data_IF_723909262524
#
_entry.id   IF_723909262524
#
_cell.length_a   1.000
_cell.length_b   1.000
_cell.length_c   1.000
_cell.angle_alpha   90.00
_cell.angle_beta   90.00
_cell.angle_gamma   90.00
#
_symmetry.space_group_name_H-M   'P 1'
#
loop_
_entity.id
_entity.type
_entity.pdbx_description
1 polymer ?
#
# COMPACT_ATOMS: atom_id res chain seq x y z
N UNK A 1 -3.94 6.10 34.62
CA UNK A 1 -2.88 4.23 34.04
C UNK A 1 -2.34 5.50 32.61
N UNK A 2 -2.91 5.75 31.92
CA UNK A 2 -2.39 6.22 30.38
C UNK A 2 -0.80 7.13 31.56
N UNK A 3 -1.18 8.24 31.99
CA UNK A 3 -0.01 9.55 32.20
C UNK A 3 1.18 8.77 33.28
N UNK A 4 0.76 7.19 33.51
CA UNK A 4 1.86 6.42 34.33
C UNK A 4 2.51 5.99 33.31
N UNK A 5 2.62 5.51 31.79
CA UNK A 5 3.03 4.96 30.88
C UNK A 5 3.71 5.83 30.33
N UNK A 6 3.10 7.11 30.20
CA UNK A 6 4.01 8.05 29.17
C UNK A 6 5.45 9.05 30.23
N UNK A 7 5.10 8.75 31.77
CA UNK A 7 5.87 9.52 32.74
C UNK A 7 7.09 7.99 32.63
N UNK A 8 6.61 6.55 32.35
CA UNK A 8 7.48 5.80 32.48
C UNK A 8 8.17 6.12 30.96
N UNK A 9 7.85 6.15 30.09
CA UNK A 9 8.59 5.92 28.29
C UNK A 9 9.25 7.51 28.79
N UNK A 10 9.50 8.56 28.99
CA UNK A 10 10.11 9.89 29.05
C UNK A 10 11.23 9.33 29.84
N UNK A 11 10.89 9.06 31.12
CA UNK A 11 12.27 8.45 32.01
C UNK A 11 13.23 7.03 31.66
N UNK A 12 12.52 6.19 31.14
CA UNK A 12 13.49 5.60 30.12
C UNK A 12 14.13 5.95 28.42
N UNK A 13 13.46 6.65 28.04
CA UNK A 13 13.94 7.51 27.15
C UNK A 13 15.09 8.62 27.32
N UNK A 14 15.01 9.23 28.68
CA UNK A 14 15.98 9.97 29.31
C UNK A 14 17.23 9.51 30.13
N UNK A 15 17.07 8.34 30.18
CA UNK A 15 18.18 7.14 30.59
C UNK A 15 19.06 6.82 29.41
N UNK A 16 17.65 6.41 28.38
CA UNK A 16 18.60 5.81 27.26
C UNK A 16 19.71 7.06 26.62
N UNK A 17 19.25 8.08 27.08
CA UNK A 17 20.63 9.45 26.15
C UNK A 17 21.55 9.40 27.46
N UNK A 18 21.83 9.40 28.52
CA UNK A 18 22.53 9.49 29.97
C UNK A 18 23.55 8.31 29.39
N UNK A 19 23.00 7.21 29.42
CA UNK A 19 23.54 5.93 28.94
C UNK A 19 24.67 6.20 27.61
N UNK A 20 23.73 6.46 26.49
CA UNK A 20 25.00 6.48 24.75
C UNK A 20 25.80 7.46 25.15
N UNK A 21 25.54 8.79 25.67
CA UNK A 21 26.34 9.65 25.90
C UNK A 21 27.91 9.25 26.68
N UNK A 22 27.61 8.24 27.90
CA UNK A 22 28.82 7.78 28.37
C UNK A 22 29.20 6.87 27.94
N UNK A 23 28.85 6.23 27.15
CA UNK A 23 29.16 5.05 26.53
C UNK A 23 30.07 5.46 25.41
N UNK A 24 29.73 6.34 24.59
CA UNK A 24 30.21 6.76 23.35
C UNK A 24 31.78 7.89 24.02
N UNK A 25 31.29 8.24 25.33
CA UNK A 25 32.85 9.03 26.06
C UNK A 25 33.51 7.52 26.43
N UNK A 26 33.17 6.72 27.03
CA UNK A 26 34.02 5.46 26.91
C UNK A 26 34.35 4.57 26.17
N UNK A 27 34.15 4.73 25.19
CA UNK A 27 34.54 4.08 23.88
C UNK A 27 35.58 4.87 23.39
N UNK A 28 35.32 6.52 23.62
CA UNK A 28 36.97 7.55 23.26
C UNK A 28 38.08 7.54 24.36
N UNK A 29 37.77 6.91 25.54
CA UNK A 29 39.01 7.03 26.23
C UNK A 29 39.48 5.07 26.30
N UNK A 30 39.20 4.30 25.32
CA UNK A 30 39.97 3.18 25.53
C UNK A 30 39.86 2.34 26.76
N UNK A 31 38.80 2.48 27.77
CA UNK A 31 38.90 1.87 29.03
C UNK A 31 37.94 0.55 28.82
N UNK A 32 38.59 -0.21 28.65
CA UNK A 32 37.87 -1.88 29.02
C UNK A 32 36.32 -1.69 29.52
N UNK A 33 35.58 -1.17 30.37
CA UNK A 33 34.66 -0.91 31.07
C UNK A 33 32.91 -0.64 29.83
N UNK A 34 33.89 -0.25 28.52
CA UNK A 34 32.36 0.07 27.47
C UNK A 34 32.16 -1.02 27.15
N UNK A 35 32.45 -2.20 27.06
CA UNK A 35 31.57 -3.49 26.89
C UNK A 35 30.08 -3.93 28.21
N UNK A 36 30.40 -3.32 29.40
CA UNK A 36 29.33 -3.63 29.98
C UNK A 36 28.31 -2.68 30.17
N UNK A 37 28.67 -1.16 29.43
CA UNK A 37 27.82 -0.45 28.94
C UNK A 37 27.08 -0.81 28.12
N UNK A 38 27.18 -1.02 27.01
CA UNK A 38 26.55 -1.42 25.78
C UNK A 38 25.59 -2.34 25.69
N UNK A 39 25.82 -3.61 26.81
CA UNK A 39 24.95 -4.42 27.19
C UNK A 39 23.88 -3.95 28.16
N UNK A 40 24.30 -2.82 28.87
CA UNK A 40 22.89 -2.09 29.79
C UNK A 40 22.12 -1.72 28.85
N UNK A 41 22.56 -0.79 28.27
CA UNK A 41 22.02 0.13 26.84
C UNK A 41 20.98 -0.69 26.00
N UNK A 42 21.39 -1.79 26.14
CA UNK A 42 20.34 -2.84 25.18
C UNK A 42 19.17 -3.30 26.06
N UNK A 43 19.21 -3.64 27.32
CA UNK A 43 18.23 -3.87 28.56
C UNK A 43 16.68 -2.85 28.25
N UNK A 44 17.43 -1.46 27.80
CA UNK A 44 16.40 -0.25 28.40
C UNK A 44 15.82 0.10 26.95
N UNK A 45 16.75 -0.17 25.91
CA UNK A 45 15.97 -0.39 24.37
C UNK A 45 14.58 -1.55 24.07
N UNK A 46 14.40 -2.41 24.95
CA UNK A 46 13.44 -3.58 24.79
C UNK A 46 12.68 -2.93 25.81
N UNK A 47 13.47 -2.46 27.26
CA UNK A 47 12.15 -1.63 28.56
C UNK A 47 11.29 -0.63 27.28
N UNK A 48 11.88 0.50 26.31
CA UNK A 48 11.44 1.22 25.99
C UNK A 48 10.26 0.69 24.80
N UNK A 49 10.38 -0.35 24.00
CA UNK A 49 9.28 -0.66 23.48
C UNK A 49 8.04 -1.56 24.08
N UNK A 50 7.82 -2.38 25.64
CA UNK A 50 7.03 -2.33 25.63
C UNK A 50 6.18 -0.92 26.03
N UNK A 51 6.77 0.23 26.65
CA UNK A 51 5.91 1.34 27.20
C UNK A 51 5.40 1.85 25.36
N UNK A 52 5.56 1.63 24.72
CA UNK A 52 5.13 1.87 23.34
C UNK A 52 3.77 1.40 23.05
N UNK A 53 3.70 -0.15 22.99
CA UNK A 53 2.86 -0.93 22.80
C UNK A 53 1.64 -0.52 24.12
N UNK A 54 2.24 -0.68 25.28
CA UNK A 54 1.59 0.38 26.53
C UNK A 54 0.11 1.26 26.21
N UNK A 55 0.40 1.97 25.30
CA UNK A 55 -0.11 3.35 25.28
C UNK A 55 -1.29 2.99 24.29
N UNK A 56 -1.00 1.87 23.37
CA UNK A 56 -1.92 1.56 21.96
C UNK A 56 -3.08 0.84 22.69
N UNK A 57 -2.61 -0.11 23.78
CA UNK A 57 -3.72 -1.22 24.26
C UNK A 57 -4.60 -0.25 25.00
N UNK A 58 -4.46 1.20 25.90
CA UNK A 58 -5.55 1.42 26.75
C UNK A 58 -6.47 2.43 25.94
N UNK A 59 -6.34 3.38 24.46
CA UNK A 59 -6.38 4.19 24.00
C UNK A 59 -8.03 3.69 23.39
N UNK A 60 -8.11 2.11 23.32
CA UNK A 60 -9.65 1.76 22.21
C UNK A 60 -10.57 1.82 23.52
N UNK A 61 -10.12 1.50 25.00
CA UNK A 61 -11.39 1.23 25.87
C UNK A 61 -12.09 2.38 26.36
N UNK A 62 -12.88 3.54 25.25
CA UNK A 62 -13.93 4.02 25.77
C UNK A 62 -14.53 4.50 24.53
N UNK A 63 -15.72 4.15 24.22
CA UNK A 63 -16.94 4.45 23.62
C UNK A 63 -18.13 3.64 23.73
N UNK A 64 -19.18 4.15 24.74
CA UNK A 64 -20.39 3.22 24.79
C UNK A 64 -21.28 3.16 23.61
N UNK A 65 -21.67 2.17 22.92
CA UNK A 65 -22.46 2.56 21.34
C UNK A 65 -23.75 1.56 22.02
N UNK A 66 -25.34 2.41 22.38
CA UNK A 66 -26.53 1.77 22.69
C UNK A 66 -26.77 1.13 21.41
N UNK A 67 -27.12 -0.34 21.88
CA UNK A 67 -27.76 -1.18 20.80
C UNK A 67 -29.10 -0.80 20.94
N UNK A 68 -29.65 -0.97 19.61
CA UNK A 68 -31.52 -0.92 19.24
C UNK A 68 -31.14 -1.77 17.61
N UNK A 69 -31.73 -3.06 17.94
CA UNK A 69 -32.20 -3.97 16.42
C UNK A 69 -33.25 -3.21 15.83
N UNK A 70 -33.05 -3.37 14.79
CA UNK A 70 -34.48 -3.68 13.63
C UNK A 70 -34.30 -4.66 12.31
N UNK A 71 -34.37 -5.75 12.30
CA UNK A 71 -34.35 -7.14 11.56
C UNK A 71 -35.01 -6.31 10.37
N UNK A 72 -34.47 -6.54 9.25
CA UNK A 72 -35.63 -7.29 7.91
C UNK A 72 -34.77 -7.55 7.04
N UNK A 73 -34.52 -8.87 6.69
CA UNK A 73 -34.41 -9.58 5.37
C UNK A 73 -35.39 -9.62 4.41
N UNK A 74 -35.03 -9.14 3.15
CA UNK A 74 -35.63 -10.21 2.02
C UNK A 74 -34.59 -10.63 1.00
N UNK A 75 -35.10 -11.59 0.66
CA UNK A 75 -34.75 -11.92 -0.51
C UNK A 75 -35.27 -11.82 -1.97
N UNK A 76 -34.77 -11.83 -3.03
CA UNK A 76 -35.04 -12.19 -4.26
C UNK A 76 -34.15 -12.54 -5.12
N UNK A 77 -34.30 -12.77 -6.04
CA UNK A 77 -32.90 -13.35 -7.33
C UNK A 77 -33.17 -13.13 -8.38
N UNK A 78 -32.01 -12.96 -8.46
CA UNK A 78 -31.24 -12.31 -10.44
C UNK A 78 -30.78 -13.72 -11.06
N UNK A 79 -30.94 -14.49 -11.62
CA UNK A 79 -30.81 -15.28 -12.27
C UNK A 79 -30.83 -13.99 -13.88
N UNK A 80 -29.94 -14.25 -14.97
CA UNK A 80 -30.01 -13.72 -16.47
C UNK A 80 -28.72 -13.95 -16.67
N UNK A 81 -28.41 -14.80 -17.51
CA UNK A 81 -27.06 -14.23 -18.49
C UNK A 81 -27.72 -13.65 -20.01
N UNK A 82 -26.52 -12.79 -20.74
CA UNK A 82 -26.51 -12.52 -21.68
C UNK A 82 -24.92 -12.02 -22.22
N UNK A 83 -24.55 -12.35 -22.64
CA UNK A 83 -23.39 -12.36 -23.63
C UNK A 83 -23.46 -11.28 -24.10
N UNK A 84 -22.71 -9.86 -23.95
CA UNK A 84 -22.84 -9.18 -25.45
C UNK A 84 -21.54 -8.49 -25.36
N UNK A 85 -21.68 -8.93 -26.60
CA UNK A 85 -20.04 -8.25 -27.31
C UNK A 85 -20.57 -7.22 -27.31
N UNK A 86 -20.04 -5.80 -26.72
CA UNK A 86 -19.90 -4.44 -27.26
C UNK A 86 -18.59 -4.12 -27.80
N UNK A 87 -17.82 -3.93 -28.40
CA UNK A 87 -17.24 -2.91 -29.15
C UNK A 87 -17.39 -1.47 -28.33
N UNK A 88 -16.91 -1.68 -26.82
CA UNK A 88 -16.92 -0.73 -26.05
C UNK A 88 -15.75 -0.30 -26.19
N UNK A 89 -15.05 0.44 -27.42
CA UNK A 89 -13.88 1.75 -26.97
C UNK A 89 -14.08 2.68 -25.70
N UNK A 90 -13.62 2.01 -24.46
CA UNK A 90 -13.29 2.28 -23.34
C UNK A 90 -12.41 3.63 -23.53
N UNK A 91 -12.93 4.69 -23.48
CA UNK A 91 -12.00 5.59 -23.54
C UNK A 91 -10.51 5.59 -23.27
N UNK A 92 -9.69 6.17 -23.47
CA UNK A 92 -8.21 6.17 -23.00
C UNK A 92 -8.02 6.89 -21.66
N UNK A 93 -8.06 6.33 -20.37
CA UNK A 93 -8.28 6.42 -19.21
C UNK A 93 -6.68 7.51 -18.53
N UNK A 94 -5.51 7.27 -19.40
CA UNK A 94 -4.52 8.13 -19.41
C UNK A 94 -4.68 8.31 -20.41
N UNK A 95 -4.45 9.46 -20.55
CA UNK A 95 -3.97 9.92 -22.48
C UNK A 95 -2.67 10.13 -22.70
N UNK A 96 -2.01 8.88 -22.35
CA UNK A 96 -0.47 9.14 -22.57
C UNK A 96 -0.18 7.52 -23.21
N UNK A 97 0.55 7.43 -23.89
CA UNK A 97 1.05 6.20 -24.73
C UNK A 97 2.02 5.29 -23.61
N UNK A 98 2.39 4.59 -23.61
CA UNK A 98 3.36 3.70 -22.73
C UNK A 98 4.48 4.13 -22.51
N UNK A 99 5.47 4.87 -23.40
CA UNK A 99 6.07 5.82 -23.23
C UNK A 99 6.14 7.00 -22.37
N UNK A 100 5.43 7.63 -23.05
CA UNK A 100 4.81 8.37 -21.59
C UNK A 100 4.29 8.18 -20.00
N UNK A 101 3.80 7.02 -20.10
CA UNK A 101 3.38 6.45 -18.85
C UNK A 101 4.66 6.01 -17.95
N UNK A 102 5.83 5.08 -18.74
CA UNK A 102 7.27 4.64 -18.02
C UNK A 102 7.47 5.84 -17.51
N UNK A 103 7.53 6.76 -18.11
CA UNK A 103 8.60 8.33 -17.89
C UNK A 103 8.12 8.78 -16.71
N UNK A 104 6.60 8.88 -16.59
CA UNK A 104 6.00 9.68 -15.33
C UNK A 104 6.02 8.99 -14.34
N UNK A 105 5.88 7.23 -14.47
CA UNK A 105 6.25 6.40 -13.43
C UNK A 105 7.21 6.55 -13.12
N UNK A 106 8.09 6.23 -13.44
CA UNK A 106 9.67 6.25 -12.83
C UNK A 106 10.69 7.65 -12.84
N UNK A 107 9.31 8.93 -13.23
CA UNK A 107 9.90 10.28 -12.32
C UNK A 107 9.52 9.89 -10.85
N UNK A 108 8.36 9.32 -10.62
CA UNK A 108 8.10 9.57 -8.76
C UNK A 108 8.94 8.16 -8.48
N UNK A 109 9.30 7.40 -8.72
CA UNK A 109 9.97 6.11 -8.33
C UNK A 109 11.38 6.62 -8.04
N UNK A 110 12.07 7.80 -8.90
CA UNK A 110 13.12 8.62 -8.51
C UNK A 110 13.25 9.31 -7.80
N UNK A 111 12.03 10.02 -7.47
CA UNK A 111 11.46 11.48 -6.50
C UNK A 111 11.52 10.75 -5.42
N UNK A 112 10.84 9.22 -4.69
CA UNK A 112 10.86 8.83 -4.18
C UNK A 112 11.67 7.58 -3.30
N UNK A 113 12.72 7.36 -4.18
CA UNK A 113 13.84 6.51 -4.16
C UNK A 113 13.25 5.60 -3.91
N UNK A 114 12.83 4.79 -4.84
CA UNK A 114 12.00 3.57 -4.72
C UNK A 114 12.52 2.69 -5.90
N UNK A 115 13.71 2.47 -4.84
CA UNK A 115 14.89 1.45 -5.63
C UNK A 115 14.28 -0.05 -5.89
N UNK A 116 13.76 -0.57 -7.51
CA UNK A 116 13.26 -1.79 -7.19
C UNK A 116 11.83 -1.26 -8.04
N UNK A 117 11.41 -0.42 -8.24
CA UNK A 117 10.26 -0.12 -9.03
C UNK A 117 10.54 0.28 -10.31
N UNK A 118 11.41 0.88 -10.74
CA UNK A 118 12.11 1.12 -12.17
C UNK A 118 11.66 0.17 -13.43
N UNK A 119 10.45 1.11 -14.03
CA UNK A 119 10.55 0.47 -15.53
C UNK A 119 11.28 0.61 -16.47
N UNK A 120 12.19 -0.50 -17.19
CA UNK A 120 13.36 -0.38 -18.11
C UNK A 120 12.36 -0.36 -19.42
N UNK A 121 11.51 -1.57 -19.78
CA UNK A 121 11.23 -1.63 -21.32
C UNK A 121 10.15 -2.83 -20.91
N UNK A 122 8.76 -2.01 -21.66
CA UNK A 122 7.43 -2.93 -21.59
C UNK A 122 7.34 -4.13 -22.52
N UNK A 123 6.56 -5.32 -22.26
CA UNK A 123 6.94 -6.65 -23.14
C UNK A 123 5.32 -5.86 -23.74
N UNK A 124 5.54 -5.64 -25.15
CA UNK A 124 4.12 -5.36 -25.65
C UNK A 124 3.43 -6.92 -26.48
N UNK A 125 2.23 -6.61 -26.96
CA UNK A 125 2.13 -7.75 -27.22
C UNK A 125 0.43 -7.33 -27.99
N UNK A 126 -0.10 -7.78 -29.62
CA UNK A 126 -1.29 -8.00 -29.59
C UNK A 126 -2.02 -8.79 -28.87
N UNK A 127 -3.20 -8.23 -28.49
CA UNK A 127 -4.60 -9.04 -28.02
C UNK A 127 -5.13 -9.72 -28.98
N UNK A 128 -5.03 -11.35 -28.98
CA UNK A 128 -5.58 -12.26 -30.07
C UNK A 128 -7.29 -11.97 -29.81
N UNK A 129 -7.61 -11.13 -29.77
CA UNK A 129 -9.05 -11.22 -30.17
C UNK A 129 -9.89 -9.44 -30.25
N UNK A 130 -8.77 -8.57 -30.17
CA UNK A 130 -9.12 -7.24 -30.40
C UNK A 130 -8.63 -6.47 -31.05
N UNK A 131 -8.53 -5.40 -31.67
CA UNK A 131 -7.99 -4.38 -32.10
C UNK A 131 -7.14 -3.36 -31.16
N UNK A 132 -6.63 -3.86 -30.53
CA UNK A 132 -6.19 -3.41 -29.03
C UNK A 132 -3.88 -4.16 -28.29
N UNK A 133 -3.76 -3.70 -27.87
CA UNK A 133 -2.24 -4.13 -27.70
C UNK A 133 -2.41 -3.88 -25.95
N UNK A 134 -1.66 -5.25 -25.76
CA UNK A 134 -1.26 -4.81 -24.07
C UNK A 134 -0.19 -4.88 -23.85
N UNK A 135 0.56 -4.15 -22.78
CA UNK A 135 1.72 -4.40 -22.07
C UNK A 135 1.86 -4.90 -20.58
N UNK A 136 2.91 -5.54 -20.82
CA UNK A 136 3.33 -6.44 -19.41
C UNK A 136 5.19 -5.27 -18.97
N UNK A 137 4.95 -5.61 -17.47
CA UNK A 137 6.17 -5.49 -16.81
C UNK A 137 6.50 -6.25 -15.74
N UNK A 138 7.54 -6.96 -15.71
CA UNK A 138 8.09 -7.49 -14.47
C UNK A 138 8.55 -6.69 -13.88
N UNK A 139 8.75 -6.25 -12.38
CA UNK A 139 9.82 -5.97 -11.25
C UNK A 139 10.00 -6.78 -10.72
N UNK A 140 9.65 -8.16 -10.29
CA UNK A 140 10.13 -9.36 -9.07
C UNK A 140 9.21 -10.43 -9.46
N UNK A 141 9.54 -11.70 -8.78
CA UNK A 141 9.09 -12.96 -8.72
C UNK A 141 7.59 -12.55 -8.35
N UNK A 142 7.08 -11.73 -7.73
CA UNK A 142 6.36 -11.58 -6.77
C UNK A 142 5.46 -10.04 -7.12
N UNK A 143 6.12 -9.64 -8.02
CA UNK A 143 5.40 -7.95 -8.37
C UNK A 143 5.36 -8.20 -9.66
N UNK A 144 4.21 -7.55 -10.26
CA UNK A 144 4.06 -7.37 -12.11
C UNK A 144 3.15 -6.26 -12.40
N UNK A 145 3.27 -6.43 -13.63
CA UNK A 145 2.11 -4.86 -14.09
C UNK A 145 1.64 -5.10 -14.55
N UNK A 146 0.17 -5.45 -15.62
CA UNK A 146 0.07 -5.50 -17.15
C UNK A 146 -1.03 -4.43 -17.60
N UNK A 147 -1.67 -4.14 -18.48
CA UNK A 147 -2.49 -3.19 -19.23
C UNK A 147 -2.53 -3.03 -20.49
N UNK A 148 -3.83 -2.22 -21.03
CA UNK A 148 -4.50 -2.47 -22.25
C UNK A 148 -4.01 -1.29 -22.54
N UNK A 149 -3.72 -1.19 -24.29
CA UNK A 149 -3.85 0.13 -24.69
C UNK A 149 -5.24 0.40 -25.86
N UNK A 150 -5.76 1.25 -26.31
CA UNK A 150 -6.77 1.60 -27.01
C UNK A 150 -5.79 1.79 -28.28
N UNK A 151 -7.03 1.47 -29.60
CA UNK A 151 -6.41 1.37 -30.83
C UNK A 151 -5.61 2.61 -31.20
N UNK A 152 -5.64 3.73 -30.50
CA UNK A 152 -4.65 4.84 -30.70
C UNK A 152 -3.59 5.01 -29.84
N UNK A 153 -2.85 3.56 -29.45
CA UNK A 153 -1.51 3.14 -28.81
C UNK A 153 -1.44 3.73 -27.46
N UNK A 154 -2.88 4.17 -27.07
CA UNK A 154 -2.80 5.03 -25.29
C UNK A 154 -3.29 4.22 -24.24
N UNK A 155 -2.69 4.64 -23.13
CA UNK A 155 -3.06 3.48 -22.19
C UNK A 155 -4.06 3.63 -21.32
N UNK A 156 -5.22 2.84 -21.63
CA UNK A 156 -6.52 2.61 -21.26
C UNK A 156 -7.34 2.12 -19.71
N UNK A 157 -6.15 0.84 -19.76
CA UNK A 157 -6.27 0.32 -18.00
C UNK A 157 -4.74 -0.25 -17.47
N UNK A 158 -4.06 -0.18 -16.23
CA UNK A 158 -3.86 -0.76 -15.31
C UNK A 158 -3.69 -1.05 -14.16
N UNK A 159 -2.91 -2.66 -14.45
CA UNK A 159 -3.52 -3.62 -13.16
C UNK A 159 -1.69 -4.11 -12.59
N UNK A 160 -1.38 -4.11 -11.11
CA UNK A 160 -0.77 -4.76 -10.33
C UNK A 160 -1.27 -5.68 -9.90
N UNK A 161 -0.33 -6.88 -10.22
CA UNK A 161 -0.37 -8.38 -9.12
C UNK A 161 1.05 -8.49 -8.66
N UNK A 162 0.22 -8.20 -7.20
CA UNK A 162 1.27 -8.87 -6.43
C UNK A 162 1.35 -10.35 -5.56
N UNK A 163 1.86 -11.28 -5.65
CA UNK A 163 1.73 -12.73 -4.80
C UNK A 163 2.48 -12.32 -3.28
N UNK A 164 2.22 -13.39 -2.65
CA UNK A 164 2.95 -13.45 -0.95
C UNK A 164 2.41 -12.80 -0.12
N UNK A 165 1.09 -11.74 -0.62
CA UNK A 165 0.07 -10.96 0.45
C UNK A 165 1.19 -10.89 1.26
N UNK A 166 0.48 -9.29 2.11
CA UNK A 166 0.90 -8.37 3.21
C UNK A 166 1.57 -9.16 4.23
N UNK A 167 2.73 -9.62 4.25
CA UNK A 167 4.22 -10.01 4.56
C UNK A 167 4.53 -8.95 4.72
N UNK A 168 5.46 -8.46 5.97
CA UNK A 168 5.78 -7.47 5.74
C UNK A 168 6.63 -6.81 4.67
N UNK A 169 7.58 -7.68 4.05
CA UNK A 169 8.39 -6.99 2.97
C UNK A 169 7.69 -6.80 1.24
N UNK A 170 7.11 -8.09 0.77
CA UNK A 170 5.91 -7.92 0.42
C UNK A 170 5.14 -6.94 -0.11
N UNK A 171 4.13 -6.83 0.64
CA UNK A 171 2.80 -6.19 1.57
C UNK A 171 3.92 -4.26 1.58
N UNK A 172 4.98 -4.10 1.97
CA UNK A 172 5.40 -2.70 1.48
C UNK A 172 5.94 -2.68 -0.04
N UNK A 173 6.41 -3.37 -0.71
CA UNK A 173 6.20 -3.04 -2.12
C UNK A 173 5.17 -3.21 -2.63
N UNK A 174 3.76 -4.18 -2.78
CA UNK A 174 2.82 -3.56 -3.30
C UNK A 174 1.94 -2.15 -3.00
N UNK A 175 2.11 -2.01 -1.69
CA UNK A 175 1.77 -0.88 -1.27
C UNK A 175 2.06 0.44 -2.05
N UNK A 176 3.65 0.93 -1.91
CA UNK A 176 4.45 1.25 -2.92
C UNK A 176 4.13 1.67 -4.46
N UNK A 177 4.13 0.37 -5.24
CA UNK A 177 3.66 0.18 -6.54
C UNK A 177 2.59 1.02 -6.51
N UNK A 178 1.56 0.40 -5.61
CA UNK A 178 0.16 1.21 -5.92
C UNK A 178 0.01 2.69 -5.28
N UNK A 179 0.30 3.37 -4.45
CA UNK A 179 0.91 4.64 -4.16
C UNK A 179 1.50 5.11 -6.14
N UNK A 180 2.26 4.28 -5.98
CA UNK A 180 3.25 5.02 -7.45
C UNK A 180 2.22 5.36 -8.64
N UNK A 181 1.64 3.64 -8.93
CA UNK A 181 0.05 3.67 -9.71
C UNK A 181 -0.89 4.98 -9.56
N UNK A 182 -1.28 5.31 -8.29
CA UNK A 182 -2.00 6.34 -8.36
C UNK A 182 -1.23 7.35 -8.53
N UNK A 183 -0.68 7.55 -8.23
CA UNK A 183 0.31 9.13 -8.82
C UNK A 183 0.84 9.38 -10.14
N UNK A 184 0.81 7.79 -11.05
CA UNK A 184 0.72 8.23 -12.30
C UNK A 184 0.10 8.27 -12.92
N UNK A 185 -1.19 7.90 -12.53
CA UNK A 185 -2.77 8.16 -13.31
C UNK A 185 -3.17 9.66 -12.87
N UNK A 186 -2.69 10.07 -12.12
CA UNK A 186 -3.32 11.61 -11.27
C UNK A 186 -2.17 12.61 -11.51
N UNK A 187 -1.04 13.30 -12.48
CA UNK A 187 -0.10 13.81 -11.94
C UNK A 187 -0.49 15.07 -10.99
N UNK A 188 -1.52 15.54 -10.48
CA UNK A 188 -1.61 16.32 -9.60
C UNK A 188 -1.30 15.56 -8.52
N UNK A 189 -1.76 14.89 -7.86
CA UNK A 189 -1.40 13.86 -6.40
C UNK A 189 -0.05 14.00 -6.57
N UNK A 190 -0.18 14.07 -4.91
CA UNK A 190 0.60 13.58 -4.07
C UNK A 190 0.56 12.40 -3.62
N UNK A 191 1.79 12.30 -2.24
CA UNK A 191 1.81 10.84 -1.85
C UNK A 191 0.32 10.87 -0.49
N UNK A 192 -0.33 11.84 -0.32
CA UNK A 192 -1.39 12.33 0.47
C UNK A 192 -2.51 12.25 0.01
N UNK A 193 -2.49 12.15 -1.13
CA UNK A 193 -3.85 12.15 -2.11
C UNK A 193 -3.88 10.51 -2.24
N UNK A 194 -2.65 10.04 -2.83
CA UNK A 194 -2.53 8.31 -3.17
C UNK A 194 -3.00 7.96 -1.64
N UNK A 195 -2.79 8.43 -0.50
CA UNK A 195 -3.07 7.45 1.06
C UNK A 195 -4.49 7.25 0.72
N UNK A 196 -4.85 8.45 0.52
CA UNK A 196 -6.32 9.14 0.98
C UNK A 196 -7.35 8.18 -0.18
N UNK A 197 -6.66 7.22 -1.66
CA UNK A 197 -7.14 6.93 -2.27
C UNK A 197 -6.89 5.34 -2.00
N UNK A 198 -6.09 4.99 -1.37
CA UNK A 198 -5.50 3.81 0.02
C UNK A 198 -6.75 3.58 0.74
N UNK A 199 -7.11 4.69 1.42
CA UNK A 199 -7.53 4.23 2.55
C UNK A 199 -9.09 4.52 2.03
N UNK A 200 -9.78 5.02 1.09
CA UNK A 200 -11.01 5.10 0.22
C UNK A 200 -11.53 3.87 -0.24
N UNK A 201 -10.37 3.54 -0.26
CA UNK A 201 -10.83 1.81 -1.04
C UNK A 201 -11.19 0.77 0.28
N UNK A 202 -10.73 1.01 1.67
CA UNK A 202 -11.12 0.56 2.63
C UNK A 202 -9.73 -0.67 3.40
N UNK A 203 -8.58 -0.44 2.82
CA UNK A 203 -7.56 -1.44 2.84
C UNK A 203 -6.83 -1.13 4.05
N UNK A 204 -6.65 0.44 4.61
CA UNK A 204 -6.47 0.47 5.80
C UNK A 204 -7.27 0.56 7.04
N UNK A 205 -8.10 0.24 6.60
CA UNK A 205 -9.72 -0.44 8.24
C UNK A 205 -8.85 -1.14 9.13
N UNK A 206 -9.51 -1.39 10.41
CA UNK A 206 -8.90 -1.81 10.99
C UNK A 206 -9.33 -3.22 11.50
N UNK A 207 -10.19 -4.06 10.32
CA UNK A 207 -10.58 -4.88 10.72
C UNK A 207 -10.60 -5.51 9.37
N UNK A 208 -9.61 -5.17 8.23
CA UNK A 208 -10.15 -5.80 6.92
C UNK A 208 -9.70 -7.32 7.04
N UNK A 209 -10.29 -7.76 6.67
CA UNK A 209 -9.45 -9.38 6.11
C UNK A 209 -8.83 -9.83 4.91
N UNK A 210 -7.28 -9.99 5.60
CA UNK A 210 -6.76 -10.36 4.46
C UNK A 210 -6.31 -11.35 3.71
N UNK A 211 -7.44 -12.35 4.12
CA UNK A 211 -7.43 -13.36 3.14
C UNK A 211 -8.90 -13.51 2.01
N UNK A 212 -9.57 -12.43 2.32
CA UNK A 212 -10.69 -11.94 1.13
C UNK A 212 -11.00 -11.10 1.42
N UNK A 213 -10.42 -10.29 0.47
CA UNK A 213 -10.93 -8.45 0.89
C UNK A 213 -10.93 -8.15 -0.74
N UNK A 214 -12.22 -7.47 -1.00
CA UNK A 214 -12.66 -6.86 -2.11
C UNK A 214 -13.07 -5.18 -2.11
N UNK A 215 -12.26 -4.50 -2.23
CA UNK A 215 -12.48 -3.15 -1.89
C UNK A 215 -12.51 -2.17 -3.20
N UNK A 216 -13.29 -0.84 -3.26
CA UNK A 216 -13.23 0.06 -4.68
C UNK A 216 -14.01 1.10 -4.21
N UNK A 217 -12.97 1.98 -5.37
CA UNK A 217 -13.43 3.84 -4.98
C UNK A 217 -13.16 4.26 -6.21
N UNK A 218 -14.11 5.65 -6.61
CA UNK A 218 -13.60 6.13 -7.82
C UNK A 218 -13.56 7.56 -7.10
N UNK A 219 -12.32 7.86 -7.85
CA UNK A 219 -12.16 9.64 -7.55
C UNK A 219 -11.19 10.23 -9.07
N UNK A 220 -12.14 11.65 -9.31
CA UNK A 220 -11.36 12.24 -10.58
C UNK A 220 -12.08 11.31 -12.19
N UNK A 221 -12.64 10.53 -11.98
CA UNK A 221 -13.42 9.29 -13.23
C UNK A 221 -12.44 8.35 -13.44
N UNK A 222 -11.46 7.85 -12.32
CA UNK A 222 -10.67 6.81 -12.39
C UNK A 222 -11.41 5.61 -11.06
N UNK A 223 -12.10 4.54 -11.47
CA UNK A 223 -12.38 3.47 -10.78
C UNK A 223 -11.11 2.35 -10.29
N UNK A 224 -10.74 3.06 -8.63
CA UNK A 224 -9.90 2.29 -8.10
C UNK A 224 -9.86 1.10 -7.48
N UNK A 225 -9.57 -0.40 -7.64
CA UNK A 225 -9.92 -1.18 -7.42
C UNK A 225 -8.80 -2.70 -7.17
N UNK A 226 -9.01 -2.66 -5.42
CA UNK A 226 -8.04 -3.65 -4.52
C UNK A 226 -8.54 -5.09 -4.44
N UNK A 227 -8.08 -6.41 -4.64
CA UNK A 227 -9.15 -6.80 -4.41
C UNK A 227 -7.78 -8.19 -4.08
N UNK A 228 -7.97 -9.08 -2.79
CA UNK A 228 -7.03 -10.48 -2.63
C UNK A 228 -7.88 -11.57 -3.23
N UNK A 229 -7.32 -12.68 -3.28
CA UNK A 229 -7.85 -14.07 -4.14
C UNK A 229 -6.67 -14.85 -3.90
N UNK A 230 -7.47 -16.11 -3.86
CA UNK A 230 -6.45 -17.57 -4.31
C UNK A 230 -5.23 -17.47 -3.68
N UNK A 231 -4.63 -17.79 -2.16
CA UNK A 231 -3.70 -17.87 -2.26
C UNK A 231 -2.62 -16.40 -2.03
N UNK A 232 -3.14 -15.62 -1.51
CA UNK A 232 -3.02 -14.39 -1.29
C UNK A 232 -2.22 -14.02 -2.73
N UNK A 233 -2.82 -13.80 -3.61
CA UNK A 233 -2.58 -13.11 -4.97
C UNK A 233 -3.68 -11.84 -4.74
N UNK A 234 -2.95 -10.78 -5.09
CA UNK A 234 -3.65 -8.95 -5.04
C UNK A 234 -3.19 -8.96 -5.86
N UNK A 235 -4.65 -8.33 -6.71
CA UNK A 235 -4.18 -7.24 -7.39
C UNK A 235 -4.76 -5.53 -7.44
N UNK A 236 -4.58 -4.89 -7.84
CA UNK A 236 -4.81 -3.30 -7.50
C UNK A 236 -4.61 -3.10 -9.28
N UNK A 237 -5.76 -2.37 -9.48
CA UNK A 237 -6.42 -2.30 -10.63
C UNK A 237 -6.84 -0.88 -10.91
N UNK A 238 -6.65 0.07 -12.09
CA UNK A 238 -7.10 1.31 -12.67
C UNK A 238 -8.00 1.67 -13.56
N UNK A 239 -9.19 1.78 -13.65
CA UNK A 239 -10.09 1.59 -14.99
C UNK A 239 -10.90 2.87 -15.15
N UNK A 240 -11.70 3.24 -15.60
CA UNK A 240 -12.35 3.98 -16.25
C UNK A 240 -13.83 3.59 -15.46
N UNK A 241 -14.16 5.00 -14.73
CA UNK A 241 -15.46 5.05 -13.79
C UNK A 241 -16.16 4.86 -14.85
N UNK A 242 -17.35 4.01 -14.90
CA UNK A 242 -18.70 4.33 -15.53
C UNK A 242 -20.14 5.14 -15.18
#
# INVERSE_FOLDING_TARGET
>A
MQSLFVLMFLLGFFALFVFLTLGVSAVKKQNGKAKRHFILTGAFIVMSCVGVFGIRLFSDSSSDVKTTQTVSAVSEPVTVNTQQNVNSSVPALFSMSTDEFKNEFNTIVGKYRLNDLGITQFKIEDAQKSNTKTFQYIFSDDLSMNGTLNPEDQVQQVMLLGTGGFSEQTGGTLMTAIATLIMTSNKDYTYNDAQDVIKDIGLLDSDINLNDFDGATVRNGYKYRFKIQDNNISTFGITAAK
#
